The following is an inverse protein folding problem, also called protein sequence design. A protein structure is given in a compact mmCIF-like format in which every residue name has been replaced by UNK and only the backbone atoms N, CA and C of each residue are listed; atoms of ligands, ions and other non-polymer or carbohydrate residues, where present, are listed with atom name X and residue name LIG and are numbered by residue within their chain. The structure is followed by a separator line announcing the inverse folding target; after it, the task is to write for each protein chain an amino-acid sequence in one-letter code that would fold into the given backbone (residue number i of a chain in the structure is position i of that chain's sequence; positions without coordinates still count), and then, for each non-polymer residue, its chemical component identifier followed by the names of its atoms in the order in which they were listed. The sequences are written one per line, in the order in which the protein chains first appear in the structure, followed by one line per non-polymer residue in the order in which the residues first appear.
data_IF_456125605194
#
_entry.id   IF_456125605194
#
_cell.length_a   1.000
_cell.length_b   1.000
_cell.length_c   1.000
_cell.angle_alpha   90.00
_cell.angle_beta   90.00
_cell.angle_gamma   90.00
#
_symmetry.space_group_name_H-M   'P 1'
#
loop_
_entity.id
_entity.type
_entity.pdbx_description
1 polymer ?
#
# COMPACT_ATOMS: atom_id res chain seq x y z
N UNK A 1 -1.62 18.82 -0.75
CA UNK A 1 -1.12 17.13 -0.07
C UNK A 1 -0.41 17.01 -0.79
N UNK A 2 0.80 15.73 -0.40
CA UNK A 2 1.37 15.12 -1.04
C UNK A 2 1.29 13.78 -1.44
N UNK A 3 1.21 13.30 -2.67
CA UNK A 3 0.64 11.86 -2.56
C UNK A 3 1.89 11.22 -2.97
N UNK A 4 2.03 9.84 -2.65
CA UNK A 4 3.48 9.56 -2.46
C UNK A 4 2.89 7.91 -3.31
N UNK A 5 3.73 7.95 -4.72
CA UNK A 5 3.73 6.21 -5.22
C UNK A 5 4.11 5.05 -4.50
N UNK A 6 4.16 4.66 -4.20
CA UNK A 6 4.43 3.28 -3.57
C UNK A 6 4.95 2.38 -4.34
N UNK A 7 6.14 2.35 -4.00
CA UNK A 7 6.78 1.12 -5.00
C UNK A 7 7.08 -0.09 -5.27
N UNK A 8 5.87 -1.14 -5.03
CA UNK A 8 5.69 -2.07 -4.15
C UNK A 8 5.14 -3.40 -5.89
N UNK A 9 5.94 -4.11 -5.41
CA UNK A 9 5.87 -5.28 -6.34
C UNK A 9 4.79 -6.82 -5.82
N UNK A 10 3.59 -6.91 -6.72
CA UNK A 10 2.67 -8.11 -5.91
C UNK A 10 3.75 -9.19 -6.24
N UNK A 11 2.99 -10.20 -4.82
CA UNK A 11 3.54 -11.25 -4.27
C UNK A 11 2.53 -12.21 -4.78
N UNK A 12 1.65 -11.79 -3.99
CA UNK A 12 0.45 -12.32 -4.03
C UNK A 12 -0.51 -12.75 -2.77
N UNK A 13 -1.64 -13.43 -2.79
CA UNK A 13 -2.83 -12.92 -1.53
C UNK A 13 -3.14 -13.66 -0.83
N UNK A 14 -3.63 -13.39 0.49
CA UNK A 14 -3.76 -14.02 1.75
C UNK A 14 -5.52 -13.37 2.12
N UNK A 15 -6.32 -13.85 1.80
CA UNK A 15 -7.55 -13.98 2.45
C UNK A 15 -8.19 -12.50 1.62
N UNK A 16 -8.10 -11.55 2.42
CA UNK A 16 -8.39 -10.18 2.42
C UNK A 16 -7.23 -8.97 1.68
N UNK A 17 -5.82 -9.79 1.49
CA UNK A 17 -4.75 -9.02 1.95
C UNK A 17 -4.15 -9.34 0.71
N UNK A 18 -3.66 -8.14 0.49
CA UNK A 18 -2.86 -8.52 -0.95
C UNK A 18 -1.84 -8.21 -0.20
N UNK A 19 -0.22 -8.89 -0.60
CA UNK A 19 1.03 -9.08 -0.02
C UNK A 19 2.07 -8.45 -1.32
N UNK A 20 2.63 -7.93 -0.73
CA UNK A 20 3.88 -6.73 -1.43
C UNK A 20 5.33 -6.99 -1.22
N UNK A 21 5.94 -7.25 -2.12
CA UNK A 21 7.83 -6.72 -1.85
C UNK A 21 7.71 -4.82 -1.79
N UNK A 22 8.13 -4.73 -1.04
CA UNK A 22 8.89 -3.17 -1.15
C UNK A 22 10.22 -3.02 -2.20
N UNK A 23 10.12 -2.53 -3.25
CA UNK A 23 11.28 -2.57 -4.14
C UNK A 23 12.20 -1.34 -3.34
N UNK A 24 11.92 -0.55 -2.83
CA UNK A 24 12.88 0.39 -1.81
C UNK A 24 12.62 1.20 -0.90
N UNK A 25 12.53 0.89 0.85
CA UNK A 25 11.98 1.28 1.95
C UNK A 25 12.94 2.65 1.99
N UNK A 26 11.99 3.89 2.12
CA UNK A 26 12.21 4.82 2.73
C UNK A 26 11.53 4.86 4.08
N UNK A 27 12.49 5.36 5.20
CA UNK A 27 12.01 5.75 6.44
C UNK A 27 10.89 6.24 6.08
N UNK A 28 9.47 6.38 7.05
CA UNK A 28 8.43 7.19 6.89
C UNK A 28 7.43 7.34 5.73
N UNK A 29 7.82 6.17 4.53
CA UNK A 29 6.82 6.21 3.65
C UNK A 29 5.75 4.78 3.91
N UNK A 30 6.17 4.18 4.51
CA UNK A 30 5.09 3.41 4.59
C UNK A 30 4.62 3.86 6.38
N UNK A 31 3.36 3.94 6.45
CA UNK A 31 2.81 4.16 7.96
C UNK A 31 1.36 2.74 8.05
N UNK A 32 1.26 2.41 8.96
CA UNK A 32 0.30 1.75 9.46
C UNK A 32 -0.92 2.01 9.76
N UNK A 33 -2.34 1.74 8.57
CA UNK A 33 -3.77 2.38 8.76
C UNK A 33 -3.47 3.39 7.59
N UNK A 34 -2.23 3.49 6.51
CA UNK A 34 -2.40 4.55 5.75
C UNK A 34 -3.04 4.34 4.80
N UNK A 35 -4.06 4.64 3.90
CA UNK A 35 -5.24 4.53 2.75
C UNK A 35 -4.36 4.53 1.79
N UNK A 36 -4.75 3.24 0.89
CA UNK A 36 -4.21 2.97 -0.73
C UNK A 36 -4.97 3.50 -1.55
N UNK A 37 -4.50 4.07 -2.44
CA UNK A 37 -4.91 4.50 -3.83
C UNK A 37 -4.61 3.73 -5.07
N UNK A 38 -5.52 3.81 -6.25
CA UNK A 38 -5.07 3.76 -7.60
C UNK A 38 -4.96 4.84 -7.94
N UNK A 39 -4.38 4.94 -9.24
CA UNK A 39 -4.09 6.12 -9.89
C UNK A 39 -5.30 6.80 -10.49
N UNK A 40 -6.51 6.31 -10.56
CA UNK A 40 -7.32 7.22 -10.30
C UNK A 40 -8.46 8.11 -9.51
N UNK A 41 -7.69 7.42 -7.95
CA UNK A 41 -7.91 7.60 -6.99
C UNK A 41 -8.72 7.14 -6.42
N UNK A 42 -9.10 5.94 -6.24
CA UNK A 42 -10.27 5.42 -6.01
C UNK A 42 -9.22 4.24 -4.84
N UNK A 43 -10.18 4.65 -3.72
CA UNK A 43 -9.90 4.21 -2.70
C UNK A 43 -9.74 2.66 -2.70
N UNK A 44 -8.42 1.98 -2.40
CA UNK A 44 -8.47 0.52 -2.73
C UNK A 44 -8.35 -0.03 -1.39
N UNK A 45 -8.30 0.16 -0.12
CA UNK A 45 -8.09 -0.05 1.01
C UNK A 45 -7.01 0.30 1.88
N UNK A 46 -6.14 -0.18 2.67
CA UNK A 46 -4.99 0.49 4.11
C UNK A 46 -4.19 -0.84 4.21
N UNK A 47 -3.03 0.19 4.36
CA UNK A 47 -1.41 -0.93 4.74
C UNK A 47 -2.07 -1.70 6.15
N UNK A 48 -2.44 -2.65 6.00
CA UNK A 48 -2.02 -3.57 7.50
C UNK A 48 -1.24 -3.73 8.28
N UNK A 49 -0.43 -3.88 7.34
CA UNK A 49 0.65 -4.56 7.93
C UNK A 49 2.14 -4.52 7.31
N UNK A 50 3.26 -4.30 7.88
CA UNK A 50 4.75 -4.24 7.30
C UNK A 50 5.41 -4.79 8.14
N UNK A 51 6.09 -5.84 7.05
CA UNK A 51 7.07 -6.54 7.93
C UNK A 51 8.35 -7.53 7.01
N UNK A 52 9.20 -8.33 7.38
CA UNK A 52 10.40 -8.98 7.06
C UNK A 52 11.15 -7.56 7.31
N UNK A 53 12.35 -7.46 6.45
CA UNK A 53 13.60 -6.90 6.45
C UNK A 53 13.41 -5.40 6.21
N UNK A 54 14.33 -4.86 7.00
CA UNK A 54 14.12 -3.16 7.09
C UNK A 54 14.35 -2.55 5.76
N UNK A 55 15.76 -3.15 5.09
CA UNK A 55 15.47 -2.29 3.44
C UNK A 55 14.35 -2.78 2.82
N UNK A 56 14.27 -3.82 2.71
CA UNK A 56 13.18 -4.43 1.44
C UNK A 56 11.96 -5.47 2.68
N UNK A 57 10.81 -4.40 3.35
CA UNK A 57 9.87 -5.34 3.99
C UNK A 57 8.48 -5.43 2.84
N UNK A 58 8.27 -6.83 3.38
CA UNK A 58 6.68 -6.67 2.80
C UNK A 58 5.72 -6.01 3.45
N UNK A 59 4.59 -5.55 2.52
CA UNK A 59 3.98 -4.72 2.81
C UNK A 59 2.43 -5.71 2.23
N UNK A 60 2.00 -5.52 3.82
CA UNK A 60 0.32 -6.46 3.36
C UNK A 60 -0.66 -5.17 3.48
N UNK A 61 -1.66 -5.10 2.39
CA UNK A 61 -2.19 -3.82 1.89
C UNK A 61 -4.13 -4.89 2.06
N UNK A 62 -5.07 -4.64 2.97
CA UNK A 62 -6.11 -5.00 3.07
C UNK A 62 -7.23 -4.19 2.42
N UNK A 63 -7.61 -5.30 1.83
CA UNK A 63 -8.83 -4.85 0.41
C UNK A 63 -9.60 -4.05 1.82
N UNK A 64 -10.93 -2.83 0.94
CA UNK A 64 -11.75 -2.48 1.38
C UNK A 64 -13.04 -3.76 1.12
N UNK A 65 -13.85 -3.30 1.74
CA UNK A 65 -15.29 -4.54 1.78
C UNK A 65 -15.88 -4.04 0.15
N UNK A 66 -15.84 -2.85 -0.40
CA UNK A 66 -16.11 -2.94 -1.57
C UNK A 66 -15.57 -3.37 -2.75
N UNK A 67 -14.42 -3.67 -2.81
CA UNK A 67 -13.53 -3.85 -3.44
C UNK A 67 -13.18 -5.39 -3.89
N UNK A 68 -13.44 -6.24 -4.70
CA UNK A 68 -13.49 -7.92 -4.92
C UNK A 68 -11.96 -7.85 -5.42
N UNK A 69 -11.66 -8.60 -5.21
CA UNK A 69 -9.98 -8.80 -5.64
C UNK A 69 -10.03 -9.28 -6.87
N UNK A 70 -10.89 -9.70 -7.85
CA UNK A 70 -11.37 -9.81 -8.99
C UNK A 70 -11.17 -8.16 -10.29
N UNK A 71 -11.24 -7.65 -9.53
CA UNK A 71 -11.96 -5.68 -10.53
C UNK A 71 -10.09 -5.29 -10.53
N UNK A 72 -9.15 -5.74 -10.01
CA UNK A 72 -8.04 -4.80 -9.70
C UNK A 72 -6.70 -5.83 -9.81
N UNK A 73 -5.81 -5.23 -11.16
CA UNK A 73 -4.85 -6.37 -11.29
C UNK A 73 -3.88 -4.91 -10.57
N UNK A 74 -3.36 -6.21 -9.43
CA UNK A 74 -2.17 -5.46 -8.62
C UNK A 74 -1.00 -5.96 -9.06
N UNK A 75 -0.71 -6.33 -9.94
CA UNK A 75 0.78 -6.35 -10.82
C UNK A 75 1.20 -5.37 -11.33
N UNK A 76 0.09 -5.16 -12.63
CA UNK A 76 0.82 -4.35 -13.52
C UNK A 76 0.06 -2.82 -12.99
N UNK A 77 -0.45 -2.04 -11.87
CA UNK A 77 -0.87 -0.99 -11.34
C UNK A 77 -0.21 -0.13 -10.40
N UNK A 78 0.15 0.64 -10.49
CA UNK A 78 0.76 1.97 -9.52
C UNK A 78 -0.29 2.49 -8.22
N UNK A 79 0.51 1.94 -7.29
CA UNK A 79 -0.66 2.33 -5.80
C UNK A 79 -0.16 3.52 -5.19
N UNK A 80 -0.94 4.09 -4.57
CA UNK A 80 -0.35 5.63 -4.03
C UNK A 80 -0.84 5.74 -2.70
N UNK A 81 -0.18 6.62 -1.71
CA UNK A 81 -0.62 6.62 -0.35
C UNK A 81 -0.89 8.42 0.08
N UNK A 82 -1.18 8.62 0.75
CA UNK A 82 -1.58 10.28 1.11
C UNK A 82 -0.06 10.39 2.46
N UNK A 83 0.83 10.96 2.23
CA UNK A 83 1.53 11.02 3.36
C UNK A 83 0.78 12.16 4.20
N UNK A 84 0.41 11.68 5.77
CA UNK A 84 0.20 12.60 6.92
C UNK A 84 1.43 14.01 6.77
N UNK A 85 0.90 14.82 6.65
CA UNK A 85 1.79 16.16 7.56
C UNK A 85 2.40 15.91 8.55
N UNK A 86 3.15 15.73 8.95
CA UNK A 86 3.72 15.57 10.55
C UNK A 86 2.86 17.19 11.10
N UNK A 87 2.08 16.77 12.06
CA UNK A 87 1.54 17.90 12.86
C UNK A 87 2.76 18.44 13.88
N UNK A 88 3.73 19.39 13.49
CA UNK A 88 4.70 19.74 14.36
C UNK A 88 3.66 20.07 15.98
N UNK A 89 4.34 19.23 16.86
CA UNK A 89 4.34 20.14 18.12
C UNK A 89 4.41 20.89 18.21
#
# INVERSE_FOLDING_TARGET
MTWIKLNLNFIGTSKKNQIFRSRAFKKGQFNIYSPVFDKKMNMIGHIKDVFGPVDMPFVSIQLDTNIKQVDFDFSSQSLFTKMKKSRKK
#
